data_IF_588067299969
#
_entry.id   IF_588067299969
#
_cell.length_a   1.000
_cell.length_b   1.000
_cell.length_c   1.000
_cell.angle_alpha   90.00
_cell.angle_beta   90.00
_cell.angle_gamma   90.00
#
_symmetry.space_group_name_H-M   'P 1'
#
loop_
_entity.id
_entity.type
_entity.pdbx_description
1 polymer ?
#
# COMPACT_ATOMS: atom_id res chain seq x y z
N UNK A 1 -21.84 -6.70 -17.57
CA UNK A 1 -22.52 -5.56 -16.73
C UNK A 1 -21.96 -6.02 -15.58
N UNK A 2 -21.82 -6.99 -14.94
CA UNK A 2 -21.55 -6.66 -13.31
C UNK A 2 -20.12 -6.50 -12.79
N UNK A 3 -19.38 -6.48 -13.73
CA UNK A 3 -17.78 -5.81 -13.75
C UNK A 3 -17.49 -4.98 -13.41
N UNK A 4 -18.75 -4.02 -14.43
CA UNK A 4 -18.26 -2.66 -14.57
C UNK A 4 -19.25 -2.04 -12.61
N UNK A 5 -19.78 -2.76 -12.53
CA UNK A 5 -20.74 -2.23 -11.43
C UNK A 5 -20.06 -2.45 -10.27
N UNK A 6 -18.85 -3.56 -9.96
CA UNK A 6 -17.93 -3.90 -8.98
C UNK A 6 -16.97 -2.62 -9.13
N UNK A 7 -16.37 -1.85 -9.98
CA UNK A 7 -15.61 -1.21 -10.29
C UNK A 7 -15.72 -0.11 -9.96
N UNK A 8 -17.06 0.34 -10.50
CA UNK A 8 -17.90 1.49 -9.66
C UNK A 8 -18.25 1.79 -8.79
N UNK A 9 -18.48 0.71 -8.00
CA UNK A 9 -18.51 0.70 -6.46
C UNK A 9 -17.45 0.66 -5.76
N UNK A 10 -16.67 0.28 -6.11
CA UNK A 10 -14.74 0.75 -5.51
C UNK A 10 -14.44 1.70 -5.43
N UNK A 11 -14.96 2.65 -6.77
CA UNK A 11 -14.26 4.31 -6.66
C UNK A 11 -15.37 5.05 -5.89
N UNK A 12 -16.67 5.21 -6.17
CA UNK A 12 -17.38 5.17 -4.87
C UNK A 12 -17.41 5.08 -3.37
N UNK A 13 -17.19 4.08 -3.33
CA UNK A 13 -16.39 4.35 -1.98
C UNK A 13 -15.28 4.27 -1.20
N UNK A 14 -14.55 4.92 -2.32
CA UNK A 14 -13.15 5.15 -2.16
C UNK A 14 -13.42 6.86 -1.75
N UNK A 15 -14.06 7.33 -2.87
CA UNK A 15 -14.64 8.86 -2.52
C UNK A 15 -15.39 9.13 -1.16
N UNK A 16 -16.09 8.47 -0.92
CA UNK A 16 -17.18 8.54 0.19
C UNK A 16 -16.24 8.34 1.55
N UNK A 17 -15.07 8.21 1.54
CA UNK A 17 -13.91 7.80 2.52
C UNK A 17 -12.59 8.96 2.44
N UNK A 18 -12.83 9.59 1.26
CA UNK A 18 -11.89 10.51 0.69
C UNK A 18 -10.43 9.49 0.53
N UNK A 19 -10.37 7.91 0.20
CA UNK A 19 -9.31 7.70 -0.16
C UNK A 19 -9.26 7.65 -1.79
N UNK A 20 -7.63 6.95 -2.13
CA UNK A 20 -7.30 6.98 -3.88
C UNK A 20 -7.30 5.47 -3.67
N UNK A 21 -7.46 5.29 -4.87
CA UNK A 21 -6.40 3.76 -5.42
C UNK A 21 -6.60 3.58 -6.60
N UNK A 22 -5.91 2.14 -6.83
CA UNK A 22 -6.14 1.80 -8.28
C UNK A 22 -6.35 0.44 -8.10
N UNK A 23 -6.63 -0.47 -9.49
CA UNK A 23 -7.21 -1.32 -9.44
C UNK A 23 -5.80 -1.64 -10.78
N UNK A 24 -5.27 -3.16 -10.56
CA UNK A 24 -4.45 -3.22 -11.31
C UNK A 24 -4.23 -4.88 -11.42
N UNK A 25 -3.63 -5.10 -13.17
CA UNK A 25 -4.03 -6.58 -13.40
C UNK A 25 -2.71 -7.25 -12.68
N UNK A 26 -2.83 -8.43 -11.79
CA UNK A 26 -1.80 -9.35 -11.07
C UNK A 26 -0.47 -9.75 -12.23
N UNK A 27 -0.80 -9.25 -13.39
CA UNK A 27 -0.07 -9.66 -14.18
C UNK A 27 1.19 -8.50 -14.15
N UNK A 28 1.15 -7.52 -13.89
CA UNK A 28 1.99 -7.10 -13.84
C UNK A 28 2.98 -6.65 -12.64
N UNK A 29 3.11 -7.91 -11.61
CA UNK A 29 3.72 -8.21 -10.40
C UNK A 29 5.13 -8.50 -11.03
N UNK A 30 5.82 -9.21 -12.01
CA UNK A 30 7.00 -9.44 -12.38
C UNK A 30 7.72 -8.21 -12.74
N UNK A 31 6.48 -7.17 -13.28
CA UNK A 31 7.59 -6.18 -13.41
C UNK A 31 8.04 -5.12 -12.08
N UNK A 32 7.11 -5.26 -11.03
CA UNK A 32 7.59 -4.69 -10.06
C UNK A 32 9.21 -5.36 -9.28
N UNK A 33 8.92 -6.76 -9.80
CA UNK A 33 10.34 -7.65 -9.80
C UNK A 33 11.74 -6.95 -10.05
N UNK A 34 11.63 -6.52 -11.55
CA UNK A 34 12.35 -6.14 -12.61
C UNK A 34 13.06 -4.54 -12.01
N UNK A 35 11.72 -3.62 -11.62
CA UNK A 35 11.64 -2.20 -11.45
C UNK A 35 12.78 -2.20 -9.90
N UNK A 36 12.46 -3.10 -8.75
CA UNK A 36 13.50 -3.41 -7.79
C UNK A 36 14.75 -3.99 -7.92
N UNK A 37 15.02 -5.00 -8.94
CA UNK A 37 16.57 -5.20 -9.33
C UNK A 37 16.88 -4.01 -10.44
N UNK A 38 16.24 -3.33 -10.89
CA UNK A 38 16.74 -2.40 -11.82
C UNK A 38 17.24 -1.52 -10.77
N UNK A 39 17.19 -0.71 -9.41
CA UNK A 39 17.33 -0.17 -8.46
C UNK A 39 18.66 -0.67 -8.06
N UNK A 40 18.60 -1.84 -7.65
CA UNK A 40 19.46 -2.46 -6.41
C UNK A 40 21.07 -2.19 -7.89
N UNK A 41 20.72 -2.73 -9.37
CA UNK A 41 22.10 -2.60 -10.22
C UNK A 41 22.49 -1.08 -10.74
N UNK A 42 21.41 -0.36 -10.43
CA UNK A 42 21.69 1.05 -10.11
C UNK A 42 22.57 2.20 -9.09
N UNK A 43 22.34 1.12 -8.34
CA UNK A 43 22.65 1.49 -6.39
C UNK A 43 22.43 2.45 -6.23
N UNK A 44 20.87 2.39 -6.47
CA UNK A 44 20.05 3.21 -5.78
C UNK A 44 19.46 2.85 -4.67
N UNK A 45 19.60 1.53 -4.10
CA UNK A 45 19.59 0.84 -3.07
C UNK A 45 21.01 0.31 -2.37
N UNK A 46 20.43 0.68 -0.40
CA UNK A 46 22.10 0.75 0.07
C UNK A 46 21.98 -1.33 -0.52
N UNK A 47 23.35 -1.58 -0.27
CA UNK A 47 23.28 -3.16 -0.79
C UNK A 47 23.18 -3.86 0.39
N UNK A 48 22.88 -3.76 1.67
CA UNK A 48 22.80 -4.09 3.18
C UNK A 48 21.47 -4.48 3.22
N UNK A 49 20.53 -3.19 3.01
CA UNK A 49 19.40 -3.07 3.43
C UNK A 49 18.04 -4.20 1.90
N UNK A 50 19.29 -3.98 0.73
CA UNK A 50 18.88 -5.07 -0.80
C UNK A 50 18.82 -6.73 -0.10
N UNK A 51 19.74 -6.46 0.52
CA UNK A 51 20.50 -7.98 0.55
C UNK A 51 19.09 -8.49 2.22
N UNK A 52 18.91 -7.63 2.75
CA UNK A 52 18.36 -8.49 4.06
C UNK A 52 16.50 -7.80 3.60
N UNK A 53 16.25 -7.49 2.25
CA UNK A 53 14.85 -7.41 2.62
C UNK A 53 14.27 -8.00 0.85
N UNK A 54 15.57 -8.39 0.11
CA UNK A 54 14.92 -9.11 -0.77
C UNK A 54 14.04 -10.37 -0.85
N UNK A 55 13.93 -11.21 0.23
CA UNK A 55 13.04 -11.98 -0.10
C UNK A 55 11.92 -11.83 1.19
N UNK A 56 11.35 -10.56 1.24
CA UNK A 56 10.25 -9.79 2.29
C UNK A 56 9.47 -9.62 0.97
N UNK A 57 9.63 -9.52 0.14
CA UNK A 57 8.35 -9.49 -1.28
C UNK A 57 8.16 -10.74 -2.47
N UNK A 58 7.17 -11.36 -1.99
CA UNK A 58 6.00 -12.05 -3.22
C UNK A 58 5.81 -11.92 -4.17
N UNK A 59 6.46 -12.12 -5.19
CA UNK A 59 6.37 -11.69 -6.58
C UNK A 59 5.51 -12.99 -7.18
N UNK A 60 5.43 -14.13 -6.55
CA UNK A 60 4.55 -14.72 -6.72
C UNK A 60 3.72 -15.29 -6.21
N UNK A 61 2.55 -14.13 -5.23
CA UNK A 61 1.91 -14.69 -4.29
C UNK A 61 1.36 -15.92 -4.45
N UNK A 62 1.07 -16.84 -3.34
CA UNK A 62 -0.09 -17.57 -3.23
C UNK A 62 -0.94 -17.20 -2.50
N UNK A 63 -2.50 -17.63 -2.90
CA UNK A 63 -3.80 -17.60 -1.69
C UNK A 63 -4.31 -18.60 -1.79
N UNK A 64 -5.04 -19.10 -0.92
CA UNK A 64 -5.91 -20.30 -0.84
C UNK A 64 -7.14 -20.54 -1.60
N UNK A 65 -8.01 -19.18 -1.96
CA UNK A 65 -8.67 -19.00 -2.96
C UNK A 65 -8.34 -19.14 -4.47
N UNK A 66 -6.91 -19.70 -4.80
CA UNK A 66 -6.62 -19.51 -6.24
C UNK A 66 -5.91 -18.70 -7.28
N UNK A 67 -6.22 -18.41 -8.25
CA UNK A 67 -5.16 -17.62 -9.09
C UNK A 67 -5.81 -16.31 -8.53
N UNK A 68 -4.41 -15.18 -8.44
CA UNK A 68 -4.64 -13.90 -8.38
C UNK A 68 -4.58 -13.24 -9.62
N UNK A 69 -5.89 -12.50 -10.07
CA UNK A 69 -6.26 -11.65 -10.75
C UNK A 69 -5.80 -10.47 -11.28
N UNK A 70 -6.19 -9.99 -9.92
CA UNK A 70 -5.82 -8.20 -9.73
C UNK A 70 -4.89 -7.60 -8.54
N UNK A 71 -4.58 -6.87 -8.34
CA UNK A 71 -4.01 -5.77 -7.15
C UNK A 71 -4.87 -4.99 -7.19
N UNK A 72 -5.28 -4.44 -5.65
CA UNK A 72 -5.85 -3.25 -5.31
C UNK A 72 -4.48 -2.56 -4.63
N UNK A 73 -4.37 -1.33 -5.18
CA UNK A 73 -3.56 -0.04 -3.85
C UNK A 73 -4.53 0.72 -3.61
N UNK A 74 -4.43 1.06 -2.25
CA UNK A 74 -5.28 2.22 -1.79
C UNK A 74 -4.84 3.24 -0.85
N UNK A 75 -4.77 4.03 -0.90
CA UNK A 75 -4.48 5.57 -0.13
C UNK A 75 -4.74 5.54 1.13
N UNK A 76 -4.64 5.69 2.28
CA UNK A 76 -5.63 5.68 3.75
C UNK A 76 -4.87 6.93 4.28
N UNK A 77 -5.37 8.36 4.56
CA UNK A 77 -5.11 9.08 5.09
C UNK A 77 -5.14 8.61 6.32
N UNK A 78 -3.60 9.13 7.82
CA UNK A 78 -3.58 8.45 8.75
C UNK A 78 -3.13 9.96 9.28
N UNK A 79 -3.95 10.51 10.20
CA UNK A 79 -3.32 11.52 11.34
C UNK A 79 -2.40 11.03 11.62
N UNK A 80 -1.35 12.66 12.11
CA UNK A 80 -0.10 12.35 13.12
C UNK A 80 -0.28 12.28 14.52
N UNK A 81 0.56 11.41 15.15
CA UNK A 81 0.53 11.20 16.47
C UNK A 81 1.31 11.91 17.49
N UNK A 82 1.32 12.79 18.18
CA UNK A 82 2.07 13.62 19.07
C UNK A 82 2.69 12.92 20.66
N UNK A 83 3.51 12.23 20.85
CA UNK A 83 3.63 11.63 22.19
C UNK A 83 4.36 12.70 23.03
N UNK A 84 3.88 12.81 24.38
CA UNK A 84 4.18 13.96 25.31
C UNK A 84 5.35 12.63 26.33
N UNK A 85 6.40 12.96 26.22
CA UNK A 85 7.35 12.51 27.64
C UNK A 85 7.25 13.59 28.97
N UNK A 86 7.54 13.11 29.94
CA UNK A 86 7.29 13.82 30.68
C UNK A 86 8.79 13.94 31.63
N UNK A 87 9.65 14.24 31.51
CA UNK A 87 11.38 14.25 32.06
C UNK A 87 11.92 15.04 32.59
N UNK A 88 12.35 15.15 34.06
CA UNK A 88 12.96 16.30 35.20
C UNK A 88 12.10 17.36 35.13
N UNK A 89 10.62 17.27 35.28
CA UNK A 89 9.87 18.34 35.22
C UNK A 89 9.73 19.03 33.82
N UNK A 90 9.96 18.73 32.81
CA UNK A 90 9.69 19.09 31.21
C UNK A 90 8.77 18.63 30.44
N UNK A 91 8.29 18.51 29.91
CA UNK A 91 7.68 17.84 28.65
C UNK A 91 8.55 18.42 27.17
N UNK A 92 8.48 16.59 27.14
CA UNK A 92 9.59 16.69 25.38
C UNK A 92 8.25 16.40 24.54
N UNK A 93 7.69 17.21 23.58
CA UNK A 93 7.08 16.56 22.64
C UNK A 93 7.43 15.75 21.00
N UNK A 94 7.40 14.25 21.04
CA UNK A 94 8.05 13.88 19.99
C UNK A 94 6.58 13.49 18.63
N UNK A 95 6.87 13.59 17.12
CA UNK A 95 6.02 12.84 16.15
C UNK A 95 6.28 11.39 16.12
N UNK A 96 4.98 10.94 16.19
CA UNK A 96 5.24 9.33 16.10
C UNK A 96 4.91 9.73 14.23
N UNK A 97 5.83 9.01 13.74
CA UNK A 97 5.51 8.58 12.32
C UNK A 97 4.50 7.93 12.08
N UNK A 98 3.39 8.43 10.83
CA UNK A 98 2.80 7.58 10.67
C UNK A 98 3.10 6.25 10.23
N UNK A 99 2.02 5.06 10.22
CA UNK A 99 2.27 3.93 10.78
C UNK A 99 2.86 2.89 11.70
N UNK A 100 3.20 3.60 12.72
CA UNK A 100 4.00 2.88 14.00
C UNK A 100 3.17 2.54 14.61
N UNK A 101 2.49 3.09 15.10
CA UNK A 101 1.12 2.88 15.78
C UNK A 101 0.38 1.45 15.55
N UNK A 102 -0.47 1.77 14.31
CA UNK A 102 -1.70 1.62 13.58
C UNK A 102 -1.35 0.76 11.98
N UNK A 103 -0.35 0.78 12.07
CA UNK A 103 0.08 0.21 10.52
C UNK A 103 -1.11 -1.57 10.12
N UNK A 104 -1.00 -2.07 10.96
CA UNK A 104 -1.70 -3.91 10.66
C UNK A 104 -3.14 -3.13 11.18
N UNK A 105 -3.78 -2.56 12.07
CA UNK A 105 -4.99 -2.22 11.92
C UNK A 105 -5.43 -1.48 10.46
N UNK A 106 -4.34 -0.60 9.92
CA UNK A 106 -4.99 -0.07 8.96
C UNK A 106 -5.10 -1.19 7.68
N UNK A 107 -3.93 -2.33 7.53
CA UNK A 107 -3.93 -3.58 6.69
C UNK A 107 -5.20 -4.13 6.58
N UNK A 108 -5.91 -4.31 8.52
CA UNK A 108 -6.77 -5.37 8.38
C UNK A 108 -8.31 -4.66 8.30
N UNK A 109 -8.33 -3.02 8.30
CA UNK A 109 -9.71 -2.11 7.55
C UNK A 109 -9.84 -2.22 6.27
N UNK A 110 -8.57 -1.83 6.31
CA UNK A 110 -8.14 -2.03 4.46
C UNK A 110 -9.01 -3.23 3.64
N UNK A 111 -8.72 -4.81 4.16
CA UNK A 111 -9.12 -5.61 3.65
C UNK A 111 -10.27 -5.79 4.00
N UNK A 112 -11.04 -5.94 5.05
CA UNK A 112 -12.55 -5.34 5.53
C UNK A 112 -13.25 -4.28 4.51
N UNK A 113 -12.87 -3.50 4.29
CA UNK A 113 -13.27 -2.56 3.05
C UNK A 113 -13.15 -3.46 1.80
N UNK A 114 -12.31 -3.88 1.23
CA UNK A 114 -12.29 -4.39 -0.22
C UNK A 114 -13.01 -5.77 0.04
N UNK A 115 -13.14 -6.48 1.20
CA UNK A 115 -13.94 -7.80 1.20
C UNK A 115 -15.34 -7.63 1.33
N UNK A 116 -16.05 -5.95 1.40
CA UNK A 116 -17.50 -6.08 1.42
C UNK A 116 -17.64 -5.70 0.55
N UNK A 117 -16.64 -5.41 -0.56
CA UNK A 117 -16.93 -4.39 -2.12
C UNK A 117 -17.12 -6.01 -2.67
N UNK A 118 -16.35 -6.88 -2.77
CA UNK A 118 -15.88 -8.23 -3.47
C UNK A 118 -16.27 -9.51 -3.16
N UNK A 119 -16.84 -9.49 -2.20
CA UNK A 119 -17.51 -11.11 -1.35
C UNK A 119 -18.62 -10.93 -2.26
N UNK A 120 -19.65 -10.21 -2.58
CA UNK A 120 -21.12 -10.38 -2.71
C UNK A 120 -20.79 -10.85 -4.15
N UNK A 121 -19.84 -10.69 -5.11
CA UNK A 121 -19.77 -11.40 -5.81
C UNK A 121 -18.85 -12.20 -6.28
N UNK A 122 -18.64 -12.85 -5.11
CA UNK A 122 -17.74 -14.30 -5.30
C UNK A 122 -16.23 -13.92 -5.40
N UNK A 123 -15.75 -12.74 -5.04
CA UNK A 123 -14.19 -12.63 -4.92
C UNK A 123 -13.98 -12.28 -3.59
N UNK A 124 -12.48 -13.35 -2.77
CA UNK A 124 -11.88 -12.79 -1.81
C UNK A 124 -10.88 -11.94 -2.26
N UNK A 125 -10.52 -12.15 -0.92
CA UNK A 125 -9.64 -10.99 -0.77
C UNK A 125 -8.38 -11.07 0.14
N UNK A 126 -6.93 -10.89 -0.03
CA UNK A 126 -5.85 -11.40 0.86
C UNK A 126 -5.00 -10.16 0.83
N UNK A 127 -4.09 -9.77 1.79
CA UNK A 127 -2.73 -9.01 1.92
C UNK A 127 -1.65 -9.32 0.84
N UNK A 128 -1.71 -8.69 0.01
CA UNK A 128 -0.39 -9.03 -0.99
C UNK A 128 1.37 -8.06 -0.61
N UNK A 129 2.05 -9.17 -0.34
CA UNK A 129 3.07 -8.73 0.34
C UNK A 129 4.08 -8.12 -1.11
N UNK A 130 3.79 -7.12 -1.67
CA UNK A 130 4.43 -6.30 -3.14
C UNK A 130 5.04 -5.29 -2.74
N UNK A 131 6.20 -4.91 -3.62
CA UNK A 131 6.77 -3.34 -3.19
C UNK A 131 5.77 -2.13 -3.88
N UNK A 132 5.20 -1.85 -2.48
CA UNK A 132 3.88 -0.75 -2.54
C UNK A 132 4.03 0.05 -2.93
N UNK A 133 5.04 1.21 -2.62
CA UNK A 133 6.06 1.96 -3.07
C UNK A 133 5.95 2.48 -4.75
N UNK A 134 6.76 1.23 -5.05
CA UNK A 134 7.08 1.04 -6.32
C UNK A 134 5.59 0.45 -7.22
N UNK A 135 4.97 0.00 -6.92
CA UNK A 135 3.45 -0.20 -7.51
C UNK A 135 2.41 0.91 -7.50
N UNK A 136 2.61 2.18 -6.31
CA UNK A 136 1.76 3.37 -6.47
C UNK A 136 2.24 4.29 -7.45
N UNK A 137 3.31 4.20 -7.73
CA UNK A 137 4.03 5.48 -8.87
C UNK A 137 4.32 4.55 -10.18
N UNK A 138 4.44 3.34 -10.52
CA UNK A 138 4.28 2.47 -11.50
C UNK A 138 3.16 3.07 -11.96
N UNK A 139 1.72 3.25 -11.63
CA UNK A 139 0.60 3.19 -11.43
C UNK A 139 0.07 4.55 -11.62
N UNK A 140 0.55 5.90 -11.42
CA UNK A 140 0.13 6.97 -11.00
C UNK A 140 -0.12 7.45 -9.90
N UNK A 141 0.15 6.89 -9.16
CA UNK A 141 -1.30 6.88 -7.81
C UNK A 141 -0.68 7.89 -6.98
N UNK A 142 0.88 7.38 -6.67
CA UNK A 142 1.74 8.51 -6.29
C UNK A 142 2.65 8.73 -7.08
N UNK A 143 3.96 9.85 -6.38
CA UNK A 143 5.04 10.14 -6.91
C UNK A 143 6.32 9.65 -5.95
N UNK A 144 7.44 9.58 -6.02
CA UNK A 144 8.70 9.39 -5.19
C UNK A 144 9.05 10.67 -4.77
N UNK A 145 9.26 11.21 -3.52
CA UNK A 145 10.48 12.09 -2.91
C UNK A 145 11.38 11.96 -2.75
N UNK A 146 12.41 12.73 -2.40
CA UNK A 146 13.52 12.69 -2.45
C UNK A 146 14.13 11.79 -0.98
N UNK A 147 13.02 11.79 0.09
CA UNK A 147 13.60 11.23 0.91
C UNK A 147 12.85 9.64 1.14
N UNK A 148 12.75 9.02 0.24
CA UNK A 148 12.19 7.55 -0.07
C UNK A 148 10.57 7.71 0.43
N UNK A 149 10.01 8.25 0.74
CA UNK A 149 8.52 8.24 0.80
C UNK A 149 7.84 8.71 -0.19
N UNK A 150 6.11 7.72 -0.82
CA UNK A 150 5.56 8.51 -1.75
C UNK A 150 4.72 9.66 -1.16
N UNK A 151 4.48 10.08 -1.58
CA UNK A 151 3.14 11.42 -2.18
C UNK A 151 2.27 10.77 -2.84
N UNK A 152 1.15 11.83 -2.50
CA UNK A 152 -0.25 11.67 -2.90
C UNK A 152 -0.52 12.91 -3.31
N UNK A 153 -1.02 13.54 -3.92
CA UNK A 153 -1.76 14.63 -4.48
C UNK A 153 -2.94 14.54 -3.55
N UNK A 154 -3.11 15.85 -2.94
CA UNK A 154 -4.87 15.72 -2.44
C UNK A 154 -4.95 17.01 -2.81
N UNK A 155 -6.20 16.73 -3.66
CA UNK A 155 -7.14 17.99 -3.94
C UNK A 155 -7.63 18.85 -2.93
N UNK A 156 -6.98 19.73 -2.63
CA UNK A 156 -7.53 20.82 -1.48
C UNK A 156 -9.11 20.87 -1.32
#
# INVERSE_FOLDING_TARGET
MEKNKIVQDFYEKLEAKGYKGKIVSAKHIPELQRDIKKFNEQKLLDPNFYEEYKDYFEFQPEAEFGEIKSLFIITVPQPQYKVIFHWNNQEIPLIVPPTYLHGRAAIDKTKAFLTEILKPSGYNVEFARVPQKTLAVRVGLAEYGRNNITYVDTVD
#
